data_IF_663784137320
#
_entry.id   IF_663784137320
#
_cell.length_a   1.000
_cell.length_b   1.000
_cell.length_c   1.000
_cell.angle_alpha   90.00
_cell.angle_beta   90.00
_cell.angle_gamma   90.00
#
_symmetry.space_group_name_H-M   'P 1'
#
loop_
_entity.id
_entity.type
_entity.pdbx_description
1 polymer ?
#
# COMPACT_ATOMS: atom_id res chain seq x y z
N UNK A 1 2.95 -11.77 20.15
CA UNK A 1 2.58 -12.26 18.73
C UNK A 1 3.72 -11.43 17.97
N UNK A 2 4.93 -12.09 17.49
CA UNK A 2 6.08 -11.36 16.82
C UNK A 2 5.87 -11.16 15.39
N UNK A 3 5.74 -10.10 14.60
CA UNK A 3 5.37 -9.96 13.39
C UNK A 3 6.53 -9.62 12.76
N UNK A 4 7.13 -10.16 11.13
CA UNK A 4 7.63 -9.70 10.54
C UNK A 4 7.03 -9.30 9.28
N UNK A 5 7.96 -7.40 8.94
CA UNK A 5 7.81 -7.20 8.10
C UNK A 5 8.53 -6.22 7.31
N UNK A 6 8.69 -7.27 5.74
CA UNK A 6 10.08 -6.91 5.12
C UNK A 6 9.36 -5.63 3.65
N UNK A 7 10.34 -4.87 4.00
CA UNK A 7 10.82 -3.86 3.15
C UNK A 7 10.63 -2.73 4.41
N UNK A 8 11.44 -1.48 4.21
CA UNK A 8 11.37 -0.52 5.73
C UNK A 8 10.89 0.97 5.28
N UNK A 9 10.21 0.88 3.89
CA UNK A 9 9.86 2.01 3.05
C UNK A 9 8.26 2.63 3.68
N UNK A 10 7.90 2.86 2.80
CA UNK A 10 6.66 3.89 3.12
C UNK A 10 5.73 2.87 3.31
N UNK A 11 5.43 1.85 3.20
CA UNK A 11 3.97 1.13 3.41
C UNK A 11 4.52 0.20 4.30
N UNK A 12 5.82 -0.44 4.74
CA UNK A 12 6.24 -0.96 5.72
C UNK A 12 6.32 -0.48 7.00
N UNK A 13 6.58 0.81 6.63
CA UNK A 13 6.90 1.62 8.02
C UNK A 13 5.44 2.07 8.98
N UNK A 14 4.58 1.87 7.90
CA UNK A 14 3.50 2.07 8.38
C UNK A 14 2.47 0.74 8.58
N UNK A 15 3.24 0.06 8.18
CA UNK A 15 2.36 -1.21 8.63
C UNK A 15 2.83 -2.17 10.30
N UNK A 16 4.69 -1.62 10.19
CA UNK A 16 5.32 -1.93 11.47
C UNK A 16 4.48 -0.97 12.61
N UNK A 17 4.00 0.17 12.25
CA UNK A 17 3.22 1.37 13.04
C UNK A 17 2.18 0.90 13.74
N UNK A 18 1.29 0.48 12.32
CA UNK A 18 0.35 -0.49 12.95
C UNK A 18 -0.04 -1.71 13.59
N UNK A 19 0.96 -2.48 13.94
CA UNK A 19 0.99 -3.77 14.61
C UNK A 19 2.17 -2.72 16.29
N UNK A 20 2.86 -1.98 15.82
CA UNK A 20 3.73 -1.92 17.45
C UNK A 20 2.49 -0.60 18.17
N UNK A 21 1.49 -0.09 17.73
CA UNK A 21 0.76 0.47 18.81
C UNK A 21 -0.31 -0.17 19.68
N UNK A 22 -0.49 -1.53 19.27
CA UNK A 22 -1.74 -2.76 19.67
C UNK A 22 -0.64 -3.08 20.92
N UNK A 23 -0.76 -3.51 21.64
CA UNK A 23 -0.36 -4.60 23.14
C UNK A 23 -0.26 -6.17 22.33
N UNK A 24 0.63 -6.60 23.05
CA UNK A 24 0.78 -7.77 22.53
C UNK A 24 1.60 -8.22 21.33
N UNK A 25 1.74 -7.18 20.58
CA UNK A 25 2.67 -7.54 19.33
C UNK A 25 4.54 -6.47 19.45
N UNK A 26 4.96 -7.11 19.01
CA UNK A 26 5.98 -7.38 18.62
C UNK A 26 6.84 -6.86 17.01
N UNK A 27 7.50 -6.18 16.92
CA UNK A 27 7.55 -6.09 15.16
C UNK A 27 9.17 -5.60 14.93
N UNK A 28 9.40 -7.02 14.30
CA UNK A 28 11.05 -7.16 13.06
C UNK A 28 10.65 -6.57 11.27
N UNK A 29 11.08 -5.25 11.82
CA UNK A 29 11.47 -4.45 10.64
C UNK A 29 12.49 -4.39 9.80
N UNK A 30 12.29 -5.43 8.60
CA UNK A 30 13.15 -6.40 8.03
C UNK A 30 13.65 -5.10 6.73
N UNK A 31 14.55 -5.21 6.26
CA UNK A 31 14.76 -4.65 4.69
C UNK A 31 16.04 -5.21 4.48
N UNK A 32 16.41 -5.38 2.94
CA UNK A 32 18.08 -6.18 2.17
C UNK A 32 18.82 -5.39 3.13
N UNK A 33 18.94 -4.30 3.60
CA UNK A 33 20.10 -4.18 4.14
C UNK A 33 19.81 -3.12 5.44
N UNK A 34 20.39 -3.48 6.61
CA UNK A 34 21.07 -3.46 8.31
C UNK A 34 20.74 -1.79 8.14
N UNK A 35 21.42 -1.10 7.40
CA UNK A 35 21.32 0.57 7.57
C UNK A 35 19.83 0.74 6.93
N UNK A 36 18.89 0.31 5.92
CA UNK A 36 17.68 0.96 5.28
C UNK A 36 16.30 0.48 6.22
N UNK A 37 16.87 -0.68 7.03
CA UNK A 37 15.94 -1.12 8.55
C UNK A 37 15.89 -0.13 9.31
N UNK A 38 17.38 0.25 9.62
CA UNK A 38 17.32 1.01 10.93
C UNK A 38 17.07 2.41 10.56
N UNK A 39 16.87 3.06 9.12
CA UNK A 39 16.82 3.85 8.52
C UNK A 39 15.18 4.28 8.11
N UNK A 40 14.49 3.12 8.54
CA UNK A 40 12.88 2.78 8.44
C UNK A 40 12.56 3.50 9.48
N UNK A 41 12.88 2.80 11.04
CA UNK A 41 12.52 3.05 12.07
C UNK A 41 13.16 4.21 12.71
N UNK A 42 13.94 5.21 12.44
CA UNK A 42 14.49 6.42 12.29
C UNK A 42 13.26 7.60 11.68
N UNK A 43 12.85 7.33 10.31
CA UNK A 43 11.83 7.41 9.54
C UNK A 43 10.61 7.67 10.93
N UNK A 44 10.36 6.53 11.15
CA UNK A 44 9.11 6.39 12.10
C UNK A 44 8.93 6.82 13.27
N UNK A 45 10.14 7.16 13.92
CA UNK A 45 10.80 7.97 15.62
C UNK A 45 10.62 9.37 14.89
N UNK A 46 10.85 9.72 13.81
CA UNK A 46 11.13 11.33 13.92
C UNK A 46 9.39 11.57 13.70
N UNK A 47 8.58 10.87 12.64
CA UNK A 47 7.23 10.94 12.70
C UNK A 47 6.23 11.47 13.92
N UNK A 48 7.03 10.52 14.68
CA UNK A 48 6.50 10.52 16.32
C UNK A 48 6.61 11.67 16.65
N UNK A 49 8.35 12.02 16.61
CA UNK A 49 8.58 13.51 17.68
C UNK A 49 8.02 14.13 17.13
N UNK A 50 7.22 14.22 15.48
CA UNK A 50 6.36 15.55 15.47
C UNK A 50 5.24 15.92 15.90
N UNK A 51 4.71 14.56 16.62
CA UNK A 51 3.29 14.51 16.46
C UNK A 51 3.32 14.57 18.89
N UNK A 52 4.83 14.51 19.21
CA UNK A 52 4.99 14.91 20.40
C UNK A 52 5.01 16.60 20.67
N UNK A 53 5.56 16.69 19.97
CA UNK A 53 5.84 18.76 19.43
C UNK A 53 4.49 19.14 19.43
N UNK A 54 3.36 18.36 18.79
CA UNK A 54 2.49 19.20 18.17
C UNK A 54 1.43 18.89 19.79
N UNK A 55 1.89 18.23 20.99
CA UNK A 55 0.67 18.00 21.58
C UNK A 55 -0.07 16.62 21.52
N UNK A 56 0.08 15.82 20.50
CA UNK A 56 -1.02 14.68 20.06
C UNK A 56 -0.52 13.66 20.65
N UNK A 57 0.50 13.28 21.33
CA UNK A 57 1.44 12.11 21.61
C UNK A 57 1.81 12.66 22.89
N UNK A 58 1.91 11.63 23.71
CA UNK A 58 2.96 11.47 25.16
C UNK A 58 4.24 10.93 24.47
N UNK A 59 5.71 11.69 24.72
CA UNK A 59 6.98 10.74 25.01
C UNK A 59 6.98 9.44 25.28
N UNK A 60 6.16 8.94 26.82
CA UNK A 60 6.26 7.92 27.29
C UNK A 60 5.61 6.60 26.24
N UNK A 61 4.39 7.26 24.88
CA UNK A 61 3.44 6.57 24.34
C UNK A 61 4.41 6.33 23.55
N UNK A 62 4.89 7.34 22.65
CA UNK A 62 6.08 6.94 21.53
C UNK A 62 7.61 5.80 21.60
N UNK A 63 7.69 6.22 23.60
CA UNK A 63 9.14 5.08 23.47
C UNK A 63 8.65 3.74 23.55
N UNK A 64 7.48 3.51 24.49
CA UNK A 64 6.75 2.16 24.45
C UNK A 64 6.51 1.43 22.96
N UNK A 65 6.03 2.14 22.02
CA UNK A 65 5.89 1.95 20.52
C UNK A 65 7.41 1.77 19.53
N UNK A 66 8.06 2.67 20.07
CA UNK A 66 9.76 2.33 19.50
C UNK A 66 10.11 0.91 20.17
N UNK A 67 9.97 0.87 20.96
CA UNK A 67 10.63 -0.38 21.98
C UNK A 67 10.31 -1.71 21.58
N UNK A 68 8.98 -1.92 21.08
CA UNK A 68 8.14 -3.07 20.01
C UNK A 68 9.09 -3.31 19.01
N UNK A 69 9.78 -2.27 18.26
CA UNK A 69 9.87 -2.40 16.94
C UNK A 69 11.55 -2.71 16.57
N UNK A 70 11.93 -3.47 16.17
CA UNK A 70 13.80 -4.28 15.79
C UNK A 70 13.32 -4.04 14.48
N UNK A 71 14.79 -2.99 14.13
CA UNK A 71 15.06 -2.95 12.76
C UNK A 71 16.31 -4.23 12.78
N UNK A 72 16.07 -4.73 11.07
CA UNK A 72 17.73 -5.68 11.09
C UNK A 72 17.36 -6.76 9.73
N UNK A 73 18.12 -7.74 9.35
CA UNK A 73 17.49 -8.56 8.55
C UNK A 73 16.92 -9.58 8.66
N UNK A 74 16.31 -10.16 7.95
CA UNK A 74 15.17 -11.13 8.23
C UNK A 74 16.00 -12.78 8.37
N UNK A 75 17.16 -12.84 8.09
CA UNK A 75 17.84 -14.08 8.41
C UNK A 75 18.17 -14.11 9.60
N UNK A 76 18.29 -12.74 10.77
CA UNK A 76 18.43 -12.96 12.12
C UNK A 76 16.99 -13.02 12.60
N UNK A 77 15.82 -12.01 12.27
CA UNK A 77 14.69 -11.69 13.13
C UNK A 77 13.32 -12.35 12.57
N UNK A 78 13.68 -13.07 11.54
CA UNK A 78 12.30 -13.74 11.06
C UNK A 78 12.13 -15.24 11.14
N UNK A 79 12.91 -16.01 11.80
CA UNK A 79 13.07 -17.54 12.03
C UNK A 79 11.49 -17.83 13.63
N UNK A 80 11.28 -16.37 14.35
CA UNK A 80 10.19 -16.59 15.25
C UNK A 80 8.92 -16.39 15.20
N UNK A 81 8.80 -15.36 13.66
CA UNK A 81 7.65 -14.78 13.83
C UNK A 81 6.80 -15.84 13.51
N UNK A 82 5.29 -14.97 13.88
CA UNK A 82 4.08 -15.96 13.75
C UNK A 82 3.64 -15.56 12.36
N UNK A 83 3.95 -14.00 11.80
CA UNK A 83 3.13 -13.34 10.60
C UNK A 83 4.52 -12.67 10.22
N UNK A 84 4.04 -13.03 9.14
CA UNK A 84 5.04 -12.34 8.05
C UNK A 84 4.44 -11.15 6.95
N UNK A 85 4.56 -10.00 6.64
CA UNK A 85 3.97 -9.26 6.03
C UNK A 85 5.16 -8.76 4.88
N UNK A 86 4.95 -8.83 3.76
CA UNK A 86 5.86 -8.17 3.04
C UNK A 86 5.12 -7.12 2.20
N UNK A 87 6.24 -6.05 2.13
CA UNK A 87 5.77 -4.86 1.67
C UNK A 87 7.15 -4.12 0.86
N UNK A 88 7.93 -4.88 0.28
CA UNK A 88 8.82 -4.56 -0.62
C UNK A 88 8.67 -3.97 -1.81
N UNK A 89 9.14 -3.91 -3.04
CA UNK A 89 9.33 -3.14 -4.17
C UNK A 89 7.95 -4.31 -4.77
N UNK A 90 6.90 -3.52 -5.96
CA UNK A 90 5.76 -4.06 -6.42
C UNK A 90 6.20 -5.08 -7.67
N UNK A 91 7.37 -5.78 -7.62
CA UNK A 91 7.58 -7.10 -8.79
C UNK A 91 7.30 -8.25 -7.96
N UNK A 92 6.63 -9.03 -9.28
CA UNK A 92 6.87 -10.27 -8.97
C UNK A 92 7.99 -11.49 -8.60
N UNK A 93 9.23 -11.19 -8.94
CA UNK A 93 10.38 -12.00 -8.78
C UNK A 93 11.11 -12.07 -7.67
N UNK A 94 10.75 -10.49 -7.20
CA UNK A 94 11.26 -9.99 -5.82
C UNK A 94 10.49 -11.03 -5.00
N UNK A 95 9.18 -10.45 -5.20
CA UNK A 95 8.26 -11.06 -4.00
C UNK A 95 8.57 -12.61 -3.63
N UNK A 96 8.47 -13.28 -4.91
CA UNK A 96 8.87 -14.77 -5.08
C UNK A 96 10.33 -14.95 -4.25
N UNK A 97 11.19 -14.29 -4.46
CA UNK A 97 12.60 -14.74 -3.79
C UNK A 97 12.86 -14.38 -2.71
N UNK A 98 12.30 -13.35 -2.06
CA UNK A 98 12.18 -13.00 -0.48
C UNK A 98 10.78 -14.63 -0.19
N UNK A 99 10.14 -14.43 -0.51
CA UNK A 99 8.84 -15.69 0.36
C UNK A 99 9.78 -17.12 -0.03
N UNK A 100 10.31 -17.29 -1.08
CA UNK A 100 11.38 -18.98 -1.35
C UNK A 100 12.58 -18.38 -0.31
N UNK A 101 13.38 -17.26 0.34
CA UNK A 101 14.05 -17.03 1.13
C UNK A 101 13.28 -17.04 2.85
N UNK A 102 12.60 -16.56 3.16
CA UNK A 102 11.56 -16.81 4.47
C UNK A 102 11.26 -17.89 4.88
N UNK A 103 10.76 -18.74 3.84
CA UNK A 103 10.38 -20.20 3.60
C UNK A 103 11.68 -21.60 4.49
N UNK A 104 12.72 -20.97 4.20
CA UNK A 104 13.34 -21.79 4.46
C UNK A 104 14.19 -21.28 6.06
N UNK A 105 13.57 -20.08 6.81
CA UNK A 105 13.98 -19.56 8.02
C UNK A 105 13.07 -19.57 8.54
N UNK A 106 11.41 -19.05 8.59
CA UNK A 106 10.29 -19.06 8.87
C UNK A 106 10.19 -20.60 9.92
N UNK A 107 9.48 -20.55 11.35
CA UNK A 107 9.02 -21.76 11.63
C UNK A 107 7.76 -21.56 10.72
N UNK A 108 7.32 -23.08 11.02
CA UNK A 108 6.64 -24.02 10.47
C UNK A 108 5.07 -23.39 10.63
N UNK A 109 4.57 -22.73 11.66
CA UNK A 109 3.28 -21.72 11.63
C UNK A 109 3.32 -20.07 11.33
N UNK A 110 4.40 -19.77 11.01
CA UNK A 110 4.59 -18.52 10.49
C UNK A 110 3.73 -18.67 9.19
N UNK A 111 2.60 -17.64 9.26
CA UNK A 111 1.68 -17.00 8.29
C UNK A 111 2.64 -16.17 6.90
N UNK A 112 2.28 -16.37 5.66
CA UNK A 112 3.13 -15.76 5.19
C UNK A 112 1.75 -14.62 4.18
N UNK A 113 2.03 -13.17 4.43
CA UNK A 113 1.33 -12.44 3.76
C UNK A 113 1.61 -11.41 2.94
N UNK A 114 1.35 -10.92 1.60
CA UNK A 114 1.91 -10.00 0.85
C UNK A 114 1.06 -8.65 1.08
N UNK A 115 1.78 -7.13 0.94
CA UNK A 115 0.75 -6.07 0.56
C UNK A 115 1.23 -5.76 -0.35
N UNK A 116 0.95 -6.54 -1.35
CA UNK A 116 0.80 -6.20 -3.09
C UNK A 116 -0.88 -5.67 -3.43
N UNK A 117 -0.61 -4.80 -3.90
CA UNK A 117 -1.70 -4.03 -4.47
C UNK A 117 -2.22 -4.52 -5.81
N UNK A 118 -2.21 -5.89 -6.18
CA UNK A 118 -2.00 -5.95 -7.84
C UNK A 118 -1.51 -7.55 -8.12
N UNK A 119 -0.58 -7.65 -7.80
CA UNK A 119 0.10 -9.17 -7.98
C UNK A 119 -0.84 -10.57 -7.61
N UNK A 120 -0.79 -11.29 -8.38
CA UNK A 120 -1.46 -12.79 -8.02
C UNK A 120 -0.75 -13.55 -6.47
N UNK A 121 -1.78 -13.78 -5.36
CA UNK A 121 -1.30 -13.88 -4.51
C UNK A 121 -0.96 -15.38 -4.63
N UNK A 122 -1.72 -16.00 -5.52
CA UNK A 122 -1.66 -17.39 -6.00
C UNK A 122 -0.23 -17.87 -6.92
N UNK A 123 -0.22 -16.81 -7.40
CA UNK A 123 1.17 -16.94 -8.55
C UNK A 123 2.56 -16.34 -6.78
N UNK A 124 2.53 -16.29 -5.68
CA UNK A 124 3.47 -15.64 -5.41
C UNK A 124 3.67 -16.58 -4.56
N UNK A 125 2.61 -17.49 -3.85
CA UNK A 125 2.49 -18.59 -3.38
C UNK A 125 3.05 -20.04 -3.84
N UNK A 126 3.26 -19.69 -5.35
CA UNK A 126 3.71 -20.71 -5.73
C UNK A 126 4.93 -21.72 -5.58
N UNK A 127 5.18 -22.92 -5.00
CA UNK A 127 6.46 -23.54 -4.50
C UNK A 127 6.93 -23.13 -3.24
N UNK A 128 6.02 -22.84 -2.72
CA UNK A 128 6.40 -22.54 -1.20
C UNK A 128 5.79 -23.96 -0.25
N UNK A 129 6.39 -23.96 1.12
CA UNK A 129 5.92 -24.93 1.68
C UNK A 129 4.58 -24.91 2.62
N UNK A 130 4.25 -23.49 2.34
CA UNK A 130 3.45 -23.01 3.22
C UNK A 130 2.24 -21.80 2.49
N UNK A 131 0.96 -21.64 2.80
CA UNK A 131 -0.33 -20.96 2.39
C UNK A 131 0.17 -19.53 2.30
N UNK A 132 -0.27 -18.87 0.82
CA UNK A 132 0.03 -17.36 1.02
C UNK A 132 -1.19 -17.03 1.11
N UNK A 133 -1.32 -15.47 1.10
CA UNK A 133 -2.51 -14.44 1.60
C UNK A 133 -2.18 -13.17 1.38
N UNK A 134 -3.20 -12.42 0.73
CA UNK A 134 -2.83 -11.44 0.70
C UNK A 134 -3.08 -10.44 2.05
N UNK A 135 -2.60 -8.99 2.27
CA UNK A 135 -2.60 -8.25 3.78
C UNK A 135 -2.73 -7.03 2.98
N UNK A 136 -3.46 -6.22 2.35
CA UNK A 136 -3.10 -5.46 1.42
C UNK A 136 -3.67 -4.39 2.59
N UNK A 137 -2.72 -3.41 2.51
CA UNK A 137 -2.65 -2.02 3.31
C UNK A 137 -2.88 -0.99 2.73
N UNK A 138 -3.24 0.12 3.40
CA UNK A 138 -3.89 1.28 2.41
C UNK A 138 -3.42 2.79 2.79
N UNK A 139 -2.33 3.53 2.22
CA UNK A 139 -2.05 4.85 2.52
C UNK A 139 -2.40 5.80 3.02
N UNK A 140 -2.25 6.25 4.22
CA UNK A 140 -1.13 5.75 5.46
C UNK A 140 -1.17 4.32 6.08
N UNK A 141 -0.88 3.00 6.23
CA UNK A 141 -1.52 2.25 6.57
C UNK A 141 -1.83 2.08 8.16
N UNK A 142 -1.22 3.05 8.60
CA UNK A 142 -1.38 3.28 10.62
C UNK A 142 -2.69 4.29 10.80
N UNK A 143 -3.06 4.82 9.75
CA UNK A 143 -4.33 5.42 9.65
C UNK A 143 -5.62 4.70 9.28
N UNK A 144 -5.30 4.11 7.73
CA UNK A 144 -6.57 3.81 6.97
C UNK A 144 -7.22 2.63 7.59
N UNK A 145 -8.64 2.71 7.92
CA UNK A 145 -8.89 1.44 8.37
C UNK A 145 -9.04 0.00 7.42
N UNK A 146 -8.65 0.26 6.52
CA UNK A 146 -9.18 -0.91 5.62
C UNK A 146 -7.97 -2.10 5.26
N UNK A 147 -8.46 -2.68 5.49
CA UNK A 147 -7.20 -3.98 5.07
C UNK A 147 -8.10 -5.32 4.30
N UNK A 148 -7.73 -5.15 3.21
CA UNK A 148 -7.95 -6.19 2.20
C UNK A 148 -7.58 -7.61 2.65
N UNK A 149 -8.39 -8.74 2.73
CA UNK A 149 -7.66 -10.24 2.89
C UNK A 149 -8.26 -11.10 1.77
N UNK A 150 -6.86 -11.01 1.32
CA UNK A 150 -7.03 -11.84 -0.45
C UNK A 150 -7.02 -13.32 -0.24
N UNK A 151 -7.39 -14.18 -0.70
CA UNK A 151 -7.66 -15.44 -0.52
C UNK A 151 -6.91 -16.08 -1.90
N UNK A 152 -5.95 -16.42 -2.32
CA UNK A 152 -5.46 -17.11 -3.69
C UNK A 152 -5.89 -18.72 -3.63
N UNK A 153 -5.55 -19.11 -4.36
CA UNK A 153 -6.95 -20.60 -4.69
C UNK A 153 -6.16 -21.41 -3.69
N UNK A 154 -5.20 -21.53 -3.36
CA UNK A 154 -4.49 -22.55 -1.92
C UNK A 154 -4.56 -22.25 -0.60
N UNK A 155 -5.47 -20.64 -0.43
CA UNK A 155 -5.34 -20.07 0.71
C UNK A 155 -6.45 -20.95 1.88
N UNK A 156 -6.06 -21.23 2.61
CA UNK A 156 -6.95 -21.85 3.74
C UNK A 156 -8.09 -21.26 3.81
N UNK A 157 -9.54 -21.43 4.47
CA UNK A 157 -10.25 -20.60 5.26
C UNK A 157 -10.05 -20.10 6.48
N UNK A 158 -9.00 -21.53 7.12
CA UNK A 158 -8.59 -20.92 8.51
C UNK A 158 -7.37 -19.79 8.33
N UNK A 159 -6.64 -20.01 7.87
CA UNK A 159 -5.61 -18.61 6.97
C UNK A 159 -6.41 -17.31 7.19
N UNK A 160 -7.81 -17.02 6.17
CA UNK A 160 -8.10 -16.21 5.94
C UNK A 160 -8.99 -15.74 7.08
N UNK A 161 -9.32 -16.25 8.06
CA UNK A 161 -10.27 -16.31 9.33
C UNK A 161 -8.87 -15.60 10.30
N UNK A 162 -7.64 -15.85 10.71
CA UNK A 162 -6.52 -15.93 11.65
C UNK A 162 -6.18 -14.47 11.43
N UNK A 163 -6.31 -13.81 9.96
CA UNK A 163 -5.80 -12.81 9.20
C UNK A 163 -6.84 -11.75 9.89
N UNK A 164 -8.12 -12.02 9.18
CA UNK A 164 -9.35 -11.01 9.38
C UNK A 164 -9.41 -10.80 11.25
N UNK A 165 -8.95 -11.84 12.00
CA UNK A 165 -8.83 -11.06 13.20
C UNK A 165 -7.77 -10.54 13.64
N UNK A 166 -6.59 -11.21 13.29
CA UNK A 166 -5.15 -9.77 13.33
C UNK A 166 -5.66 -8.34 13.48
N UNK A 167 -6.37 -8.36 11.69
CA UNK A 167 -6.81 -6.83 11.02
C UNK A 167 -7.83 -6.37 12.07
N UNK A 168 -8.34 -7.31 13.03
CA UNK A 168 -9.92 -6.21 13.55
C UNK A 168 -8.72 -5.94 14.75
N UNK A 169 -7.60 -6.84 15.67
CA UNK A 169 -7.10 -6.77 16.81
C UNK A 169 -6.06 -5.58 16.75
N UNK A 170 -5.68 -4.87 15.49
CA UNK A 170 -4.76 -4.08 15.14
C UNK A 170 -5.62 -2.64 14.59
N UNK A 171 -7.41 -2.97 14.86
CA UNK A 171 -8.10 -1.75 14.97
C UNK A 171 -8.31 -1.32 13.17
N UNK A 172 -7.93 -2.97 12.27
CA UNK A 172 -9.05 -2.57 10.95
C UNK A 172 -9.81 -3.11 10.89
N UNK A 173 -10.74 -2.67 9.68
CA UNK A 173 -11.81 -3.64 8.96
C UNK A 173 -11.24 -4.59 8.14
N UNK A 174 -11.68 -5.85 8.03
CA UNK A 174 -10.72 -6.37 7.08
C UNK A 174 -12.35 -6.68 6.38
N UNK A 175 -11.76 -6.70 5.00
CA UNK A 175 -12.51 -7.09 3.81
C UNK A 175 -12.06 -8.32 3.57
N UNK A 176 -12.70 -9.37 3.16
CA UNK A 176 -12.37 -10.45 2.55
C UNK A 176 -12.76 -10.30 0.89
N UNK A 177 -11.43 -10.63 0.36
CA UNK A 177 -11.88 -10.83 -1.03
C UNK A 177 -11.23 -12.03 -2.11
N UNK A 178 -11.65 -12.46 -2.67
CA UNK A 178 -10.98 -13.83 -3.59
C UNK A 178 -10.22 -13.19 -4.92
N UNK A 179 -9.39 -13.65 -4.98
CA UNK A 179 -8.26 -12.96 -5.89
C UNK A 179 -8.76 -12.51 -6.94
N UNK A 180 -8.59 -11.08 -7.58
CA UNK A 180 -8.69 -10.90 -9.22
C UNK A 180 -7.80 -9.54 -9.07
N UNK A 181 -7.55 -9.25 -9.89
CA UNK A 181 -6.69 -8.37 -10.99
C UNK A 181 -7.70 -6.78 -10.27
N UNK A 182 -7.01 -6.40 -9.02
CA UNK A 182 -7.32 -4.45 -8.73
C UNK A 182 -7.79 -5.10 -7.30
N UNK A 183 -8.05 -6.71 -7.11
CA UNK A 183 -8.95 -6.35 -5.38
C UNK A 183 -10.27 -6.05 -6.34
N UNK A 184 -10.88 -5.06 -4.71
CA UNK A 184 -12.14 -4.36 -4.89
C UNK A 184 -11.53 -2.57 -4.94
N UNK A 185 -10.99 -1.93 -4.07
CA UNK A 185 -10.80 -1.22 -4.10
C UNK A 185 -9.98 -0.11 -5.26
N UNK A 186 -8.88 -1.06 -5.65
CA UNK A 186 -8.41 -0.90 -7.39
C UNK A 186 -9.09 -0.69 -7.88
N UNK A 187 -9.70 -1.84 -8.24
CA UNK A 187 -10.66 -2.49 -9.72
C UNK A 187 -11.43 -1.15 -9.59
N UNK A 188 -12.25 -0.62 -8.57
CA UNK A 188 -13.31 0.69 -9.07
C UNK A 188 -12.66 2.19 -9.18
N UNK A 189 -11.76 2.09 -8.15
CA UNK A 189 -10.92 3.19 -7.84
C UNK A 189 -10.13 4.35 -9.31
N UNK A 190 -9.32 2.96 -9.68
CA UNK A 190 -8.44 3.48 -10.94
C UNK A 190 -9.05 3.63 -11.95
N UNK A 191 -9.99 2.66 -12.53
CA UNK A 191 -11.24 2.83 -13.60
C UNK A 191 -11.70 4.09 -13.81
N UNK A 192 -11.86 4.53 -12.64
CA UNK A 192 -12.84 5.92 -12.28
C UNK A 192 -11.62 7.00 -12.44
N UNK A 193 -10.76 7.49 -11.63
CA UNK A 193 -9.21 8.44 -12.21
C UNK A 193 -9.19 8.41 -13.56
N UNK A 194 -8.80 6.78 -14.46
CA UNK A 194 -8.94 6.87 -15.57
C UNK A 194 -10.06 7.57 -16.98
N UNK A 195 -10.93 7.34 -16.24
CA UNK A 195 -12.14 7.77 -17.01
C UNK A 195 -12.05 9.55 -16.72
N UNK A 196 -11.66 9.79 -15.37
CA UNK A 196 -11.77 11.26 -15.65
C UNK A 196 -10.77 11.70 -16.22
N UNK A 197 -9.43 11.09 -16.52
CA UNK A 197 -8.99 11.85 -17.42
C UNK A 197 -8.96 11.31 -18.66
N UNK A 198 -10.56 10.47 -19.23
CA UNK A 198 -10.74 10.62 -20.79
C UNK A 198 -11.85 11.89 -20.46
N UNK A 199 -12.40 12.05 -19.65
CA UNK A 199 -13.30 13.33 -19.89
C UNK A 199 -12.25 14.60 -19.86
N UNK A 200 -11.13 14.72 -19.37
CA UNK A 200 -10.40 15.87 -19.60
C UNK A 200 -10.14 15.74 -21.15
N UNK A 201 -9.36 14.88 -21.18
CA UNK A 201 -8.54 14.43 -22.79
C UNK A 201 -10.02 15.12 -23.81
N UNK A 202 -11.38 14.40 -24.04
CA UNK A 202 -12.05 14.70 -24.66
C UNK A 202 -12.52 16.19 -24.43
N UNK A 203 -12.56 16.88 -23.86
CA UNK A 203 -12.43 18.49 -23.45
C UNK A 203 -14.09 18.51 -23.11
N UNK A 204 -14.54 17.59 -22.31
CA UNK A 204 -16.22 18.15 -21.74
C UNK A 204 -15.91 18.61 -20.66
N UNK A 205 -15.00 18.42 -20.00
CA UNK A 205 -14.78 19.47 -18.68
C UNK A 205 -13.46 20.32 -18.42
N UNK A 206 -12.97 21.07 -17.75
CA UNK A 206 -11.87 21.10 -17.32
C UNK A 206 -11.63 20.69 -16.01
N UNK A 207 -10.15 20.51 -15.12
CA UNK A 207 -10.06 20.13 -14.18
C UNK A 207 -10.59 20.02 -13.19
N UNK A 208 -10.49 21.12 -13.20
CA UNK A 208 -10.75 21.52 -11.86
C UNK A 208 -12.82 21.61 -11.66
N UNK A 209 -13.46 21.86 -12.60
CA UNK A 209 -14.76 20.89 -13.14
C UNK A 209 -15.21 20.05 -12.57
N UNK A 210 -14.41 18.82 -13.25
CA UNK A 210 -14.55 17.10 -13.10
C UNK A 210 -14.28 17.16 -11.57
N UNK A 211 -12.83 17.85 -11.18
CA UNK A 211 -13.06 17.53 -9.69
C UNK A 211 -14.31 17.99 -8.81
N UNK A 212 -14.38 19.45 -8.88
CA UNK A 212 -15.62 19.73 -8.20
C UNK A 212 -17.24 18.75 -8.66
N UNK A 213 -17.11 18.40 -9.50
CA UNK A 213 -18.35 17.68 -9.93
C UNK A 213 -18.33 16.11 -9.37
N UNK A 214 -17.44 15.52 -8.94
CA UNK A 214 -17.36 14.13 -7.94
C UNK A 214 -17.43 14.63 -6.48
N UNK A 215 -16.89 15.57 -6.09
CA UNK A 215 -16.82 16.08 -4.90
C UNK A 215 -18.15 16.27 -4.33
N UNK A 216 -19.05 17.09 -5.17
CA UNK A 216 -20.09 17.75 -4.94
C UNK A 216 -21.41 17.04 -5.21
N UNK A 217 -21.83 16.43 -6.24
CA UNK A 217 -22.39 15.37 -6.67
C UNK A 217 -22.26 14.01 -6.60
N UNK A 218 -21.22 13.21 -6.16
CA UNK A 218 -20.96 12.08 -5.37
C UNK A 218 -20.81 12.08 -4.11
N UNK A 219 -19.95 13.10 -3.67
CA UNK A 219 -19.70 13.36 -1.94
C UNK A 219 -18.50 12.89 -1.84
N UNK A 220 -17.77 12.61 -2.73
CA UNK A 220 -16.11 12.21 -2.90
C UNK A 220 -15.78 13.50 -1.52
N UNK A 221 -14.63 12.69 -0.73
CA UNK A 221 -13.47 13.48 -0.09
C UNK A 221 -12.80 14.72 -1.29
N UNK A 222 -11.94 14.08 -2.11
CA UNK A 222 -10.98 14.26 -2.62
C UNK A 222 -11.81 14.23 -4.44
N UNK A 223 -11.44 15.01 -5.44
CA UNK A 223 -11.85 14.69 -6.63
C UNK A 223 -10.82 13.33 -7.78
N UNK A 224 -11.03 13.04 -8.34
CA UNK A 224 -10.53 11.66 -8.92
C UNK A 224 -9.06 12.26 -9.43
N UNK A 225 -9.04 13.58 -10.52
CA UNK A 225 -8.18 13.89 -10.81
C UNK A 225 -6.78 14.13 -9.76
N UNK A 226 -7.34 14.66 -8.96
CA UNK A 226 -6.19 15.11 -7.69
C UNK A 226 -6.17 13.61 -6.54
N UNK A 227 -6.85 12.92 -6.43
CA UNK A 227 -6.56 11.88 -6.17
C UNK A 227 -5.07 11.09 -7.19
N UNK A 228 -5.62 10.87 -8.23
CA UNK A 228 -4.93 10.21 -9.23
C UNK A 228 -3.51 11.16 -9.03
N UNK A 229 -3.68 12.45 -8.92
CA UNK A 229 -1.89 13.01 -8.86
C UNK A 229 -1.64 12.54 -7.20
N UNK A 230 -2.31 12.40 -6.08
CA UNK A 230 -1.89 11.70 -4.80
C UNK A 230 -1.19 10.77 -5.27
N UNK A 231 -2.16 9.91 -5.73
CA UNK A 231 -1.77 8.46 -5.34
C UNK A 231 -0.28 8.23 -5.96
N UNK A 232 -0.26 9.27 -7.33
CA UNK A 232 1.09 8.92 -8.53
C UNK A 232 0.52 7.99 -9.93
N UNK A 233 0.30 9.29 -11.20
CA UNK A 233 0.01 8.55 -12.59
C UNK A 233 0.60 7.48 -12.77
N UNK A 234 2.11 7.61 -12.46
CA UNK A 234 2.42 6.26 -12.84
C UNK A 234 1.85 4.69 -11.94
N UNK A 235 1.91 4.87 -10.89
CA UNK A 235 1.21 4.33 -10.22
C UNK A 235 -0.50 3.75 -10.93
N UNK A 236 -1.09 4.80 -11.02
CA UNK A 236 -2.87 4.60 -11.64
C UNK A 236 -2.40 3.48 -13.11
N UNK A 237 -1.50 3.98 -13.73
CA UNK A 237 -1.28 3.49 -14.95
C UNK A 237 -0.19 2.05 -15.06
N UNK A 238 0.16 1.67 -14.12
CA UNK A 238 0.76 0.28 -13.98
C UNK A 238 -0.20 -0.85 -13.57
N UNK A 239 -1.36 -0.11 -12.74
CA UNK A 239 -2.83 -0.64 -11.95
C UNK A 239 -3.44 -1.06 -12.95
N UNK A 240 -3.68 -0.08 -13.82
CA UNK A 240 -4.74 -0.21 -15.13
C UNK A 240 -4.36 -1.28 -16.54
N UNK A 241 -2.72 -0.91 -16.41
CA UNK A 241 -2.05 -2.29 -17.21
C UNK A 241 -2.33 -3.21 -16.72
N UNK A 242 -2.05 -3.90 -15.60
CA UNK A 242 -2.80 -4.94 -14.96
C UNK A 242 -4.01 -5.36 -14.96
N UNK A 243 -4.62 -4.30 -14.86
CA UNK A 243 -6.22 -5.02 -14.82
C UNK A 243 -6.29 -5.24 -16.60
N UNK A 244 -6.02 -4.81 -17.25
CA UNK A 244 -5.97 -4.71 -18.81
C UNK A 244 -5.23 -6.23 -19.36
N UNK A 245 -3.93 -6.08 -18.96
CA UNK A 245 -3.40 -7.68 -18.72
C UNK A 245 -4.12 -8.69 -18.59
N UNK A 246 -4.68 -8.69 -17.25
CA UNK A 246 -4.86 -10.15 -16.64
C UNK A 246 -6.57 -10.27 -17.28
N UNK A 247 -7.05 -9.41 -17.71
CA UNK A 247 -8.62 -9.84 -18.23
C UNK A 247 -8.76 -9.22 -19.61
N UNK A 248 -8.13 -8.78 -20.36
CA UNK A 248 -8.18 -8.49 -22.12
C UNK A 248 -9.27 -7.67 -22.22
N UNK A 249 -10.02 -7.14 -21.31
CA UNK A 249 -11.59 -6.16 -21.41
C UNK A 249 -10.60 -4.79 -21.46
N UNK A 250 -11.01 -4.35 -22.73
CA UNK A 250 -10.56 -2.68 -23.03
C UNK A 250 -11.72 -1.95 -22.26
N UNK A 251 -12.61 -1.87 -21.62
CA UNK A 251 -12.88 -0.79 -20.98
C UNK A 251 -11.44 -0.34 -19.16
N UNK A 252 -10.59 -1.27 -19.27
CA UNK A 252 -9.16 -1.02 -18.65
C UNK A 252 -8.35 -0.78 -19.15
N UNK A 253 -8.32 -0.59 -20.17
CA UNK A 253 -7.24 0.51 -21.27
C UNK A 253 -6.71 2.14 -20.68
N UNK A 254 -5.43 2.33 -20.33
CA UNK A 254 -4.93 3.52 -19.80
C UNK A 254 -5.76 4.92 -20.91
N UNK A 255 -6.08 5.44 -20.05
CA UNK A 255 -6.31 6.69 -21.24
C UNK A 255 -5.15 7.20 -21.50
N UNK A 256 -4.85 7.26 -22.98
CA UNK A 256 -3.77 8.33 -23.51
C UNK A 256 -3.29 9.43 -22.94
N UNK A 257 -3.75 10.38 -22.36
CA UNK A 257 -3.32 11.52 -21.62
C UNK A 257 -2.16 10.81 -20.56
N UNK A 258 -2.99 9.89 -19.26
CA UNK A 258 -2.32 9.84 -18.35
C UNK A 258 -0.99 9.30 -18.76
N UNK A 259 -0.66 8.17 -19.69
CA UNK A 259 0.71 7.87 -20.59
C UNK A 259 1.37 8.73 -20.98
N UNK A 260 0.51 9.87 -21.66
CA UNK A 260 1.53 10.79 -21.79
C UNK A 260 1.99 11.53 -20.43
N UNK A 261 1.35 11.93 -19.52
CA UNK A 261 1.24 12.30 -18.77
C UNK A 261 2.77 11.84 -17.72
N UNK A 262 2.85 10.49 -18.07
CA UNK A 262 3.65 9.50 -17.03
C UNK A 262 5.25 9.84 -17.94
N UNK A 263 5.29 9.53 -19.38
CA UNK A 263 5.89 9.71 -19.93
C UNK A 263 7.42 11.00 -20.02
N UNK A 264 6.12 11.96 -19.52
CA UNK A 264 6.81 13.80 -19.48
C UNK A 264 6.99 13.80 -18.00
N UNK A 265 7.33 12.51 -17.27
CA UNK A 265 7.73 12.78 -15.81
C UNK A 265 6.91 13.59 -14.52
N UNK A 266 5.54 14.10 -15.63
CA UNK A 266 4.06 14.72 -14.62
C UNK A 266 3.31 13.71 -14.29
N UNK A 267 3.71 12.71 -12.67
CA UNK A 267 3.46 12.38 -11.94
C UNK A 267 2.74 12.16 -10.86
N UNK A 268 2.44 13.62 -11.07
CA UNK A 268 1.54 14.30 -9.39
C UNK A 268 1.87 15.02 -8.59
N UNK A 269 1.71 14.73 -7.19
CA UNK A 269 2.21 15.59 -6.55
C UNK A 269 3.31 15.11 -5.81
N UNK A 270 3.87 14.14 -5.93
CA UNK A 270 5.58 13.45 -6.05
C UNK A 270 6.38 14.20 -6.50
N UNK A 271 6.50 14.71 -8.00
CA UNK A 271 6.87 15.04 -9.00
C UNK A 271 6.94 16.71 -8.74
N UNK A 272 5.50 17.49 -7.83
CA UNK A 272 5.74 18.52 -8.44
C UNK A 272 4.03 19.09 -9.20
N UNK A 273 4.02 18.01 -9.82
CA UNK A 273 3.05 18.42 -11.27
C UNK A 273 2.55 17.20 -11.42
N UNK A 274 1.09 17.26 -11.81
CA UNK A 274 0.66 15.88 -12.50
C UNK A 274 -0.64 16.53 -13.33
N UNK A 275 -2.07 16.69 -13.30
CA UNK A 275 -3.13 17.46 -13.39
C UNK A 275 -3.07 19.04 -12.53
N UNK A 276 -2.54 18.93 -11.44
CA UNK A 276 -2.16 19.99 -10.95
C UNK A 276 -0.79 20.71 -10.86
N UNK A 277 -0.25 21.82 -10.25
CA UNK A 277 0.92 21.86 -10.24
C UNK A 277 0.81 21.89 -8.84
N UNK A 278 1.86 21.74 -7.73
CA UNK A 278 1.90 21.80 -6.45
C UNK A 278 2.95 22.56 -6.07
N UNK A 279 2.43 23.92 -4.86
CA UNK A 279 3.34 24.91 -4.90
C UNK A 279 4.22 24.24 -3.35
N UNK A 280 5.47 24.79 -3.22
CA UNK A 280 5.91 25.15 -1.67
C UNK A 280 5.00 25.20 -0.48
N UNK A 281 4.17 25.90 -1.06
CA UNK A 281 3.25 26.44 0.19
C UNK A 281 2.13 25.40 0.41
N UNK A 282 1.97 24.48 -0.45
CA UNK A 282 1.21 23.07 -0.28
C UNK A 282 -0.47 23.74 -0.68
N UNK A 283 -0.32 24.90 -1.67
CA UNK A 283 -1.41 25.41 -2.11
C UNK A 283 -1.39 24.31 -4.02
N UNK A 284 -2.69 24.26 -4.60
CA UNK A 284 -2.16 23.95 -6.15
C UNK A 284 -3.01 24.50 -6.77
N UNK A 285 -2.55 24.19 -8.30
CA UNK A 285 -3.40 25.38 -9.33
C UNK A 285 -3.78 23.81 -10.57
N UNK A 286 -5.19 24.15 -10.72
CA UNK A 286 -4.91 23.01 -12.20
C UNK A 286 -3.92 23.19 -13.33
N UNK A 287 -3.55 22.53 -13.86
CA UNK A 287 -2.35 22.96 -15.09
C UNK A 287 -3.25 23.94 -16.42
N UNK A 288 -4.40 23.62 -16.21
CA UNK A 288 -5.36 24.19 -17.40
C UNK A 288 -6.01 25.63 -17.60
N UNK A 289 -5.78 25.80 -16.01
CA UNK A 289 -6.05 27.59 -15.53
C UNK A 289 -4.51 28.22 -15.94
N UNK A 290 -3.60 28.16 -16.17
CA UNK A 290 -2.76 28.91 -16.84
C UNK A 290 -2.84 29.65 -18.36
#
# INVERSE_FOLDING_TARGET
MKVGVIGAGTMGQGIAKAFAQVDGYEVALCDIKQEWAEGGKDKIAKGYARLVAKEKMTQEKVDGILAKITPGLKEDLCKDCDLIVEAAFEDMNVKKTTFAELDKIAKPECIFASNTSSLSITEIGNGLTRPMIGMHFFNPADRMKLVEVIAGVNTPAETVEAIKKIAVEIGKTPVQVNEAAGFVVNRILIPMINEAAFIKMEGVSDIAGIDAAMKRGANHPMGPLELGDFIGLDICLAIMDVLYNETGDSKYRACPLIRKMVRGGNLGAKSGKGFYIYNADRTKTPVDAQ
#
